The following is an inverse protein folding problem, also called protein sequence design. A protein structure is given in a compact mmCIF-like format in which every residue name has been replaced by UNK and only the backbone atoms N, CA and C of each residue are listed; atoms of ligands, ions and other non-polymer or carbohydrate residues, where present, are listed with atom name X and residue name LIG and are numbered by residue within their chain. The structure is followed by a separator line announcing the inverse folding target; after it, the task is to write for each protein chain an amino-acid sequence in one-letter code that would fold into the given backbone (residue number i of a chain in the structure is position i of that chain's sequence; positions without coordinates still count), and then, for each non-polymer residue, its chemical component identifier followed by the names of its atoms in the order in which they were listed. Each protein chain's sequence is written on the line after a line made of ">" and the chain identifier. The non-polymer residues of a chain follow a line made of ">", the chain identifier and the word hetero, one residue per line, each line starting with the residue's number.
data_IF_110909818663
#
_entry.id   IF_110909818663
#
_cell.length_a   1.000
_cell.length_b   1.000
_cell.length_c   1.000
_cell.angle_alpha   90.00
_cell.angle_beta   90.00
_cell.angle_gamma   90.00
#
_symmetry.space_group_name_H-M   'P 1'
#
loop_
_entity.id
_entity.type
_entity.pdbx_description
1 polymer ?
#
# COMPACT_ATOMS: atom_id res chain seq x y z
N UNK A 1 -48.86 30.95 -21.24
CA UNK A 1 -48.29 30.24 -22.49
C UNK A 1 -46.64 29.51 -21.11
N UNK A 2 -46.44 28.10 -21.29
CA UNK A 2 -45.80 27.70 -20.25
C UNK A 2 -44.76 27.45 -21.88
N UNK A 3 -43.45 27.46 -21.54
CA UNK A 3 -42.36 26.84 -22.60
C UNK A 3 -41.32 26.10 -20.94
N UNK A 4 -40.87 24.86 -20.51
CA UNK A 4 -40.14 24.76 -19.30
C UNK A 4 -38.78 24.72 -19.69
N UNK A 5 -38.14 24.57 -18.77
CA UNK A 5 -36.49 23.81 -18.31
C UNK A 5 -36.48 22.82 -19.52
N UNK A 6 -35.19 22.83 -19.62
CA UNK A 6 -34.09 20.91 -19.93
C UNK A 6 -32.72 21.86 -20.20
N UNK A 7 -31.98 21.42 -18.80
CA UNK A 7 -30.48 21.97 -19.14
C UNK A 7 -29.91 21.16 -17.50
N UNK A 8 -30.38 19.94 -17.20
CA UNK A 8 -30.10 19.21 -16.51
C UNK A 8 -29.60 17.69 -17.22
N UNK A 9 -28.92 17.05 -17.91
CA UNK A 9 -28.63 15.47 -18.52
C UNK A 9 -27.73 15.13 -18.67
N UNK A 10 -26.50 16.05 -19.08
CA UNK A 10 -25.43 15.68 -19.39
C UNK A 10 -24.24 15.74 -19.12
N UNK A 11 -24.00 16.54 -18.03
CA UNK A 11 -22.60 15.97 -17.14
C UNK A 11 -22.66 14.86 -16.54
N UNK A 12 -23.91 13.69 -15.99
CA UNK A 12 -23.56 12.81 -15.52
C UNK A 12 -23.45 11.80 -16.24
N UNK A 13 -24.00 12.06 -17.65
CA UNK A 13 -23.56 10.71 -18.85
C UNK A 13 -22.43 10.44 -18.87
N UNK A 14 -21.27 11.29 -18.98
CA UNK A 14 -19.96 11.66 -19.40
C UNK A 14 -18.81 10.87 -18.35
N UNK A 15 -19.39 10.60 -17.27
CA UNK A 15 -18.98 10.73 -15.86
C UNK A 15 -18.69 8.88 -15.97
N UNK A 16 -19.95 9.04 -16.61
CA UNK A 16 -19.67 7.04 -16.54
C UNK A 16 -19.34 6.37 -17.71
N UNK A 17 -19.04 7.16 -18.65
CA UNK A 17 -18.90 6.18 -19.64
C UNK A 17 -17.40 6.06 -19.66
N UNK A 18 -16.61 7.34 -18.92
CA UNK A 18 -15.06 7.18 -18.97
C UNK A 18 -14.65 6.43 -17.62
N UNK A 19 -15.36 5.89 -16.72
CA UNK A 19 -15.38 5.34 -15.77
C UNK A 19 -15.48 4.11 -15.99
N UNK A 20 -16.47 3.67 -16.62
CA UNK A 20 -16.57 2.41 -17.57
C UNK A 20 -15.50 1.42 -18.61
N UNK A 21 -15.04 2.73 -18.92
CA UNK A 21 -13.62 2.60 -20.09
C UNK A 21 -12.79 2.60 -19.30
N UNK A 22 -12.58 3.78 -18.36
CA UNK A 22 -10.74 3.22 -17.46
C UNK A 22 -10.80 1.81 -16.97
N UNK A 23 -12.03 1.51 -15.83
CA UNK A 23 -12.32 -0.17 -15.76
C UNK A 23 -11.86 -1.01 -16.41
N UNK A 24 -12.43 -0.59 -18.45
CA UNK A 24 -12.20 -2.09 -18.91
C UNK A 24 -10.75 -2.16 -19.39
N UNK A 25 -10.34 -0.63 -19.26
CA UNK A 25 -8.37 -0.65 -19.79
C UNK A 25 -7.76 -1.16 -18.68
N UNK A 26 -8.39 -1.29 -17.65
CA UNK A 26 -6.99 -1.77 -16.07
C UNK A 26 -7.32 -3.94 -16.37
N UNK A 27 -8.80 -3.60 -16.26
CA UNK A 27 -9.00 -5.15 -16.55
C UNK A 27 -8.46 -5.91 -17.56
N UNK A 28 -8.55 -5.38 -18.92
CA UNK A 28 -8.49 -5.60 -20.30
C UNK A 28 -7.31 -6.01 -20.32
N UNK A 29 -6.15 -4.99 -19.66
CA UNK A 29 -4.61 -5.23 -19.46
C UNK A 29 -4.00 -6.53 -19.08
N UNK A 30 -4.77 -7.20 -18.28
CA UNK A 30 -4.43 -8.66 -17.30
C UNK A 30 -5.06 -9.66 -17.69
N UNK A 31 -5.69 -9.40 -19.28
CA UNK A 31 -6.64 -10.63 -19.55
C UNK A 31 -5.19 -11.54 -19.77
N UNK A 32 -5.59 -13.09 -19.28
CA UNK A 32 -4.99 -14.37 -19.85
C UNK A 32 -3.75 -14.35 -18.72
N UNK A 33 -3.56 -13.39 -18.00
CA UNK A 33 -2.34 -13.25 -16.60
C UNK A 33 -2.59 -14.28 -15.87
N UNK A 34 -1.58 -14.90 -15.50
CA UNK A 34 -1.94 -16.19 -14.22
C UNK A 34 -1.09 -15.75 -13.21
N UNK A 35 -1.77 -16.11 -11.79
CA UNK A 35 -0.68 -16.05 -10.49
C UNK A 35 -0.07 -17.51 -10.25
N UNK A 36 0.69 -17.67 -10.30
CA UNK A 36 1.51 -19.15 -9.71
C UNK A 36 2.14 -19.08 -8.58
N UNK A 37 1.74 -19.68 -7.52
CA UNK A 37 2.48 -19.91 -6.49
C UNK A 37 3.47 -21.52 -6.53
N UNK A 38 4.50 -21.63 -5.81
CA UNK A 38 5.62 -22.38 -5.60
C UNK A 38 5.02 -23.20 -4.29
N UNK A 39 5.55 -24.33 -4.46
CA UNK A 39 5.62 -25.07 -2.73
C UNK A 39 5.78 -23.95 -1.76
N UNK A 40 6.26 -24.74 -0.25
CA UNK A 40 6.81 -24.08 0.58
C UNK A 40 8.65 -24.33 0.11
N UNK A 41 9.02 -23.13 0.31
CA UNK A 41 10.74 -23.25 -0.06
C UNK A 41 11.75 -23.29 1.14
N UNK A 42 12.51 -24.74 0.98
CA UNK A 42 13.77 -24.36 1.91
C UNK A 42 14.52 -23.45 1.21
N UNK A 43 15.59 -23.19 2.25
CA UNK A 43 16.96 -22.49 1.80
C UNK A 43 17.64 -22.54 0.78
N UNK A 44 17.66 -23.62 -0.26
CA UNK A 44 18.13 -23.84 -0.95
C UNK A 44 17.60 -23.30 -2.24
N UNK A 45 15.97 -23.70 -2.08
CA UNK A 45 15.37 -23.24 -3.41
C UNK A 45 15.16 -21.67 -3.18
N UNK A 46 14.89 -20.84 -2.35
CA UNK A 46 14.66 -19.61 -1.79
C UNK A 46 15.80 -18.87 -2.41
N UNK A 47 16.95 -19.11 -1.81
CA UNK A 47 18.38 -18.58 -3.03
C UNK A 47 18.43 -18.44 -4.60
N UNK A 48 18.11 -19.61 -4.67
CA UNK A 48 17.89 -19.95 -6.38
C UNK A 48 17.01 -19.16 -6.99
N UNK A 49 15.70 -18.94 -5.90
CA UNK A 49 14.65 -18.45 -7.08
C UNK A 49 14.59 -17.14 -7.00
N UNK A 50 15.54 -16.11 -5.60
CA UNK A 50 15.49 -15.04 -5.40
C UNK A 50 16.64 -14.81 -6.38
N UNK A 51 18.05 -15.52 -6.75
CA UNK A 51 18.09 -15.29 -8.56
C UNK A 51 17.61 -15.05 -9.85
N UNK A 52 16.74 -16.14 -10.01
CA UNK A 52 15.92 -15.66 -10.68
C UNK A 52 15.37 -14.08 -10.63
N UNK A 53 14.47 -13.84 -10.04
CA UNK A 53 13.54 -12.72 -9.22
C UNK A 53 14.30 -11.35 -9.53
N UNK A 54 15.89 -11.09 -9.46
CA UNK A 54 16.31 -10.16 -9.23
C UNK A 54 16.63 -9.85 -10.47
N UNK A 55 16.85 -10.96 -11.72
CA UNK A 55 16.93 -10.80 -13.30
C UNK A 55 16.21 -11.19 -14.16
N UNK A 56 14.85 -11.07 -14.20
CA UNK A 56 13.83 -11.59 -14.77
C UNK A 56 12.43 -10.14 -15.11
N UNK A 57 12.63 -9.43 -13.94
CA UNK A 57 11.84 -8.00 -14.95
C UNK A 57 10.25 -9.05 -14.24
N UNK A 58 10.14 -10.05 -13.25
CA UNK A 58 8.75 -10.69 -12.79
C UNK A 58 8.08 -9.63 -11.63
N UNK A 59 6.84 -9.90 -11.72
CA UNK A 59 6.33 -9.92 -10.51
C UNK A 59 6.36 -10.08 -9.52
N UNK A 60 7.27 -10.44 -8.39
CA UNK A 60 7.09 -11.22 -7.63
C UNK A 60 5.85 -10.25 -6.24
N UNK A 61 4.75 -11.05 -6.30
CA UNK A 61 3.94 -10.81 -5.04
C UNK A 61 4.28 -10.88 -3.76
N UNK A 62 4.97 -12.39 -3.84
CA UNK A 62 5.40 -12.70 -2.46
C UNK A 62 6.69 -13.28 -3.11
N UNK A 63 8.13 -12.72 -2.63
CA UNK A 63 9.29 -13.03 -2.64
C UNK A 63 9.56 -14.54 -2.26
N UNK A 64 10.73 -14.85 -2.63
CA UNK A 64 11.03 -16.07 -2.53
C UNK A 64 11.91 -16.26 -1.30
N UNK A 65 11.74 -16.97 -0.09
CA UNK A 65 11.84 -16.71 0.95
C UNK A 65 11.80 -18.17 2.19
N UNK A 66 12.73 -18.65 2.60
CA UNK A 66 12.65 -20.19 3.39
C UNK A 66 11.53 -19.79 3.94
N UNK A 67 10.88 -21.58 4.21
CA UNK A 67 9.74 -21.37 5.10
C UNK A 67 8.57 -20.62 4.49
N UNK A 68 8.31 -19.88 3.07
CA UNK A 68 7.60 -19.32 2.57
C UNK A 68 7.08 -20.27 1.38
N UNK A 69 5.73 -20.14 0.48
CA UNK A 69 5.40 -19.97 -0.90
C UNK A 69 6.21 -18.57 -0.95
N UNK A 70 6.33 -18.40 -2.62
CA UNK A 70 7.01 -17.81 -3.64
C UNK A 70 5.51 -17.19 -4.75
N UNK A 71 5.25 -15.90 -4.93
CA UNK A 71 3.65 -15.93 -5.60
C UNK A 71 4.34 -15.10 -6.38
N UNK A 72 3.81 -15.18 -8.06
CA UNK A 72 4.06 -14.12 -9.27
C UNK A 72 3.31 -14.16 -9.75
N UNK A 73 2.88 -13.03 -10.33
CA UNK A 73 1.95 -12.27 -11.12
C UNK A 73 2.46 -12.66 -12.70
N UNK A 74 2.03 -13.46 -13.42
CA UNK A 74 2.80 -13.47 -14.93
C UNK A 74 1.93 -13.17 -16.19
N UNK A 75 2.66 -12.23 -16.99
CA UNK A 75 2.13 -12.34 -18.51
C UNK A 75 1.80 -13.85 -19.16
N UNK A 76 1.02 -13.95 -19.89
CA UNK A 76 0.64 -14.80 -20.64
C UNK A 76 1.42 -16.06 -21.44
N UNK A 77 2.53 -15.35 -21.66
CA UNK A 77 3.65 -16.09 -22.61
C UNK A 77 4.44 -16.30 -21.32
N UNK A 78 4.80 -15.63 -20.83
CA UNK A 78 6.06 -15.46 -19.81
C UNK A 78 5.24 -16.88 -19.06
N UNK A 79 4.11 -16.88 -18.25
CA UNK A 79 3.66 -18.22 -17.40
C UNK A 79 3.32 -19.41 -17.53
N UNK A 80 3.86 -20.06 -19.06
CA UNK A 80 3.99 -20.91 -19.60
C UNK A 80 5.39 -21.43 -19.17
N UNK A 81 6.45 -20.71 -19.39
CA UNK A 81 7.88 -20.77 -19.55
C UNK A 81 8.05 -20.91 -18.10
N UNK A 82 7.59 -20.18 -17.16
CA UNK A 82 8.20 -19.94 -15.80
C UNK A 82 7.44 -21.32 -15.01
N UNK A 83 6.42 -22.23 -15.74
CA UNK A 83 5.61 -22.91 -14.89
C UNK A 83 6.52 -24.20 -15.40
N UNK A 84 7.33 -24.15 -16.51
CA UNK A 84 7.71 -25.91 -16.81
C UNK A 84 9.06 -25.04 -16.35
N UNK A 85 9.51 -23.92 -15.76
CA UNK A 85 11.15 -23.62 -15.14
C UNK A 85 11.04 -24.43 -13.36
N UNK A 86 9.83 -24.00 -12.85
CA UNK A 86 9.40 -24.02 -11.75
C UNK A 86 9.41 -25.66 -11.66
N UNK A 87 8.76 -26.39 -12.45
CA UNK A 87 8.82 -27.80 -12.22
C UNK A 87 10.11 -28.69 -12.40
N UNK A 88 10.64 -28.13 -13.18
CA UNK A 88 12.12 -28.51 -13.98
C UNK A 88 12.73 -28.42 -12.28
N UNK A 89 12.50 -27.32 -11.92
CA UNK A 89 12.93 -26.90 -10.17
C UNK A 89 12.72 -27.83 -9.27
N UNK A 90 11.55 -28.74 -9.31
CA UNK A 90 10.96 -29.29 -8.45
C UNK A 90 10.17 -28.48 -7.27
N UNK A 91 10.06 -27.12 -7.62
CA UNK A 91 9.34 -26.26 -7.31
C UNK A 91 7.53 -26.50 -6.94
N UNK A 92 6.53 -27.31 -7.55
CA UNK A 92 5.58 -27.91 -7.43
C UNK A 92 4.62 -26.66 -7.77
N UNK A 93 4.98 -25.95 -8.46
CA UNK A 93 4.06 -24.99 -9.16
C UNK A 93 2.74 -24.85 -9.27
N UNK A 94 1.35 -24.37 -8.59
CA UNK A 94 0.00 -24.46 -8.56
C UNK A 94 -0.28 -23.13 -9.45
N UNK A 95 -1.23 -22.85 -10.21
CA UNK A 95 -1.35 -21.75 -10.91
C UNK A 95 -2.87 -21.07 -10.17
N UNK A 96 -2.74 -20.78 -8.93
CA UNK A 96 -4.09 -19.88 -8.25
C UNK A 96 -4.85 -18.84 -8.99
N UNK A 97 -4.33 -18.31 -9.90
CA UNK A 97 -5.48 -17.74 -11.02
C UNK A 97 -5.19 -17.87 -12.55
N UNK A 98 -6.01 -18.75 -13.13
CA UNK A 98 -5.89 -18.51 -14.39
C UNK A 98 -6.17 -17.01 -15.65
N UNK A 99 -6.70 -16.21 -14.93
CA UNK A 99 -7.20 -15.48 -15.80
C UNK A 99 -7.55 -13.95 -14.35
N UNK A 100 -6.49 -12.75 -14.40
CA UNK A 100 -6.57 -12.18 -13.30
C UNK A 100 -7.79 -10.96 -13.87
N UNK A 101 -7.87 -10.79 -14.91
CA UNK A 101 -8.44 -9.91 -15.20
C UNK A 101 -10.42 -9.99 -14.72
N UNK A 102 -10.53 -11.17 -14.36
CA UNK A 102 -11.83 -11.98 -14.22
C UNK A 102 -11.73 -11.17 -12.41
N UNK A 103 -10.42 -11.38 -11.77
CA UNK A 103 -10.53 -10.51 -10.55
C UNK A 103 -10.92 -9.53 -10.33
N UNK A 104 -9.78 -8.49 -11.09
CA UNK A 104 -10.42 -7.54 -10.97
C UNK A 104 -11.59 -6.84 -11.52
N UNK A 105 -12.33 -7.47 -12.55
CA UNK A 105 -13.85 -6.88 -12.34
C UNK A 105 -14.57 -7.44 -11.63
N UNK A 106 -14.64 -8.65 -10.96
CA UNK A 106 -15.68 -8.87 -9.60
C UNK A 106 -15.46 -7.88 -8.58
N UNK A 107 -13.98 -7.26 -8.43
CA UNK A 107 -13.34 -6.48 -7.09
C UNK A 107 -14.26 -4.89 -7.61
N UNK A 108 -14.52 -4.48 -9.05
CA UNK A 108 -14.92 -3.40 -9.62
C UNK A 108 -16.16 -3.44 -9.69
N UNK A 109 -16.98 -4.35 -9.93
CA UNK A 109 -18.31 -5.09 -9.68
C UNK A 109 -18.97 -4.74 -8.03
N UNK A 110 -17.99 -5.04 -7.41
CA UNK A 110 -18.37 -5.15 -5.68
C UNK A 110 -18.28 -4.04 -5.25
N UNK A 111 -17.22 -3.23 -5.76
CA UNK A 111 -17.04 -1.72 -5.41
C UNK A 111 -18.19 -0.50 -5.88
N UNK A 112 -18.77 -1.23 -7.11
CA UNK A 112 -19.81 -0.34 -7.67
C UNK A 112 -21.04 -0.53 -7.22
N UNK A 113 -21.15 -1.96 -6.91
CA UNK A 113 -22.59 -2.05 -6.29
C UNK A 113 -22.58 -1.71 -4.95
N UNK A 114 -22.02 -1.66 -4.23
CA UNK A 114 -21.41 -0.92 -2.53
C UNK A 114 -21.51 0.56 -2.85
N UNK A 115 -21.05 0.95 -3.86
CA UNK A 115 -20.71 2.22 -3.83
C UNK A 115 -22.55 3.03 -4.46
N UNK A 116 -23.02 1.93 -4.67
CA UNK A 116 -24.53 2.37 -5.53
C UNK A 116 -25.23 2.79 -4.41
N UNK A 117 -25.28 1.44 -3.17
CA UNK A 117 -25.94 1.35 -2.11
C UNK A 117 -25.64 2.67 -0.97
N UNK A 118 -24.29 3.15 -1.19
CA UNK A 118 -24.08 3.95 0.22
C UNK A 118 -24.38 4.77 0.40
N UNK A 119 -24.42 5.26 1.54
CA UNK A 119 -25.56 6.84 2.51
C UNK A 119 -24.70 7.71 2.91
N UNK A 120 -22.99 7.20 3.33
CA UNK A 120 -21.70 7.76 3.65
C UNK A 120 -20.68 7.69 3.01
N UNK A 121 -19.62 8.76 3.19
CA UNK A 121 -18.68 8.46 2.54
C UNK A 121 -17.97 7.29 2.95
N UNK A 122 -17.34 7.01 4.26
CA UNK A 122 -16.65 6.52 5.09
C UNK A 122 -17.37 4.80 4.66
N UNK A 123 -16.45 3.83 4.13
CA UNK A 123 -18.03 2.43 4.14
C UNK A 123 -16.58 1.67 4.63
N UNK A 124 -17.10 0.82 5.46
CA UNK A 124 -15.76 -0.35 6.06
C UNK A 124 -15.46 -1.37 5.32
N UNK A 125 -16.42 -1.49 4.36
CA UNK A 125 -16.65 -2.79 3.72
C UNK A 125 -16.56 -2.67 2.08
N UNK A 126 -15.73 -1.44 1.48
CA UNK A 126 -15.47 -1.15 0.15
C UNK A 126 -13.76 -0.36 0.47
N UNK A 127 -13.72 -0.74 -0.66
CA UNK A 127 -12.19 0.21 -1.17
C UNK A 127 -12.71 1.33 -1.66
N UNK A 128 -11.94 2.82 -1.42
CA UNK A 128 -12.47 4.07 -1.60
C UNK A 128 -10.85 5.09 -2.49
N UNK A 129 -11.86 5.50 -3.29
CA UNK A 129 -11.01 6.04 -4.41
C UNK A 129 -10.03 7.68 -3.60
N UNK A 130 -9.14 7.96 -4.00
CA UNK A 130 -8.42 9.32 -3.55
C UNK A 130 -9.54 10.32 -3.25
N UNK A 131 -10.24 10.84 -3.94
CA UNK A 131 -11.03 11.49 -3.74
C UNK A 131 -12.79 11.36 -2.68
N UNK A 132 -12.74 10.04 -2.35
CA UNK A 132 -13.65 9.71 -1.40
C UNK A 132 -12.53 9.75 -0.39
N UNK A 133 -11.61 9.10 0.16
CA UNK A 133 -10.45 9.70 0.98
C UNK A 133 -10.05 11.29 1.65
N UNK A 134 -10.43 11.60 0.32
CA UNK A 134 -9.98 13.00 0.53
C UNK A 134 -11.20 13.87 1.58
N UNK A 135 -12.26 13.68 1.06
CA UNK A 135 -13.57 13.96 1.10
C UNK A 135 -13.80 13.94 2.81
N UNK A 136 -13.65 12.28 2.94
CA UNK A 136 -13.59 11.59 4.21
C UNK A 136 -12.75 12.47 5.55
N UNK A 137 -11.77 12.57 5.06
CA UNK A 137 -10.94 13.42 5.76
C UNK A 137 -10.94 14.49 5.99
N UNK A 138 -11.89 15.69 5.03
CA UNK A 138 -12.72 16.65 5.24
C UNK A 138 -13.92 17.17 6.66
N UNK A 139 -14.19 15.70 6.23
CA UNK A 139 -15.73 15.34 7.38
C UNK A 139 -15.14 15.62 8.76
N UNK A 140 -13.70 14.29 8.55
CA UNK A 140 -13.38 14.02 10.15
C UNK A 140 -12.85 15.89 10.44
N UNK A 141 -11.91 16.47 10.01
CA UNK A 141 -11.65 17.60 10.54
C UNK A 141 -12.86 18.68 10.76
N UNK A 142 -13.94 18.42 10.05
CA UNK A 142 -15.12 19.51 9.91
C UNK A 142 -15.71 19.13 11.60
N UNK A 143 -15.98 17.76 11.69
CA UNK A 143 -16.85 17.55 12.94
C UNK A 143 -16.02 17.20 14.08
N UNK A 144 -14.69 17.19 14.12
CA UNK A 144 -13.45 16.93 14.97
C UNK A 144 -12.44 18.01 15.13
N UNK A 145 -13.07 18.86 14.86
CA UNK A 145 -11.95 20.07 14.71
C UNK A 145 -11.19 20.43 16.54
N UNK A 146 -12.22 20.02 17.44
CA UNK A 146 -11.52 20.52 18.99
C UNK A 146 -10.15 19.71 19.03
N UNK A 147 -10.08 18.42 18.10
CA UNK A 147 -8.69 17.66 18.78
C UNK A 147 -8.20 16.95 17.28
N UNK A 148 -8.84 17.44 16.01
CA UNK A 148 -8.43 17.05 14.45
C UNK A 148 -7.88 18.46 13.68
N UNK A 149 -6.55 17.98 13.47
CA UNK A 149 -6.13 18.92 12.04
C UNK A 149 -5.57 18.57 11.31
N UNK A 150 -5.05 19.38 10.20
CA UNK A 150 -4.91 18.93 8.96
C UNK A 150 -3.12 19.46 8.59
N UNK A 151 -2.70 18.47 7.92
CA UNK A 151 -1.31 19.14 7.69
C UNK A 151 -0.84 18.69 5.69
N UNK A 152 -0.38 19.24 5.23
CA UNK A 152 0.37 18.45 3.95
C UNK A 152 1.85 18.56 4.17
N UNK A 153 2.32 17.63 4.19
CA UNK A 153 3.59 17.13 4.02
C UNK A 153 4.49 16.91 3.02
N UNK A 154 3.91 17.65 1.46
CA UNK A 154 4.55 17.16 0.54
C UNK A 154 3.40 17.39 -0.36
N UNK A 155 3.98 18.12 -2.01
CA UNK A 155 3.12 17.83 -3.35
C UNK A 155 4.13 16.41 -4.00
N UNK A 156 2.95 15.80 -4.73
CA UNK A 156 3.37 14.83 -5.62
C UNK A 156 3.80 15.32 -7.10
N UNK A 157 4.83 13.95 -7.99
CA UNK A 157 5.26 14.52 -9.53
C UNK A 157 4.18 15.20 -10.01
N UNK A 158 2.56 14.55 -10.07
CA UNK A 158 1.50 15.04 -10.54
C UNK A 158 0.70 16.00 -9.83
N UNK A 159 1.42 16.92 -9.11
CA UNK A 159 1.32 17.88 -8.01
C UNK A 159 -0.31 17.31 -7.05
N UNK A 160 -0.54 16.25 -6.47
CA UNK A 160 -1.46 16.25 -5.26
C UNK A 160 -0.92 16.24 -4.31
N UNK A 161 -1.55 16.68 -3.31
CA UNK A 161 -1.18 16.71 -1.81
C UNK A 161 -0.72 15.35 -1.09
N UNK A 162 -0.03 15.54 -0.36
CA UNK A 162 -0.11 14.34 0.71
C UNK A 162 -0.32 14.77 1.98
N UNK A 163 -1.17 14.48 2.20
CA UNK A 163 -2.52 14.38 3.37
C UNK A 163 -2.28 14.02 4.48
N UNK A 164 -2.13 14.72 6.00
CA UNK A 164 -2.01 14.06 7.16
C UNK A 164 -3.11 14.50 7.95
N UNK A 165 -3.74 14.16 8.68
CA UNK A 165 -4.73 13.92 9.75
C UNK A 165 -3.50 13.96 11.16
N UNK A 166 -3.56 15.57 11.84
CA UNK A 166 -3.43 14.90 13.58
C UNK A 166 -4.08 14.97 14.48
N UNK A 167 -3.92 14.12 15.13
CA UNK A 167 -5.26 13.88 15.96
C UNK A 167 -4.76 13.96 17.69
N UNK A 168 -5.08 14.96 18.01
CA UNK A 168 -4.50 15.58 19.73
C UNK A 168 -5.47 16.14 20.63
N UNK A 169 -5.55 15.58 22.00
CA UNK A 169 -6.00 16.30 23.04
C UNK A 169 -4.90 17.13 23.53
N UNK A 170 -3.75 17.70 23.26
CA UNK A 170 -3.34 18.80 23.93
C UNK A 170 -1.77 18.86 23.50
N UNK A 171 -1.39 19.54 23.89
CA UNK A 171 0.35 19.60 24.08
C UNK A 171 1.62 19.22 24.14
N UNK A 172 2.40 18.55 23.54
CA UNK A 172 3.66 17.79 24.34
C UNK A 172 3.92 16.56 24.67
N UNK A 173 3.02 15.73 24.07
CA UNK A 173 2.61 14.44 23.98
C UNK A 173 3.52 13.97 23.05
N UNK A 174 4.14 12.58 23.41
CA UNK A 174 4.94 11.81 22.32
C UNK A 174 3.62 11.70 21.06
N UNK A 175 4.14 10.99 19.67
CA UNK A 175 3.25 10.72 18.54
C UNK A 175 3.53 9.48 18.05
N UNK A 176 2.83 8.98 17.39
CA UNK A 176 2.79 8.10 16.38
C UNK A 176 2.25 8.05 15.00
N UNK A 177 3.38 7.67 14.39
CA UNK A 177 3.06 8.21 12.93
C UNK A 177 2.80 6.61 12.57
N UNK A 178 1.37 7.27 11.40
CA UNK A 178 0.30 6.01 10.83
C UNK A 178 0.10 6.24 9.54
N UNK A 179 0.97 5.15 8.37
CA UNK A 179 0.55 5.66 7.15
C UNK A 179 0.18 4.18 6.14
N UNK A 180 -0.55 4.63 4.88
CA UNK A 180 -0.52 3.54 4.07
C UNK A 180 -0.25 3.76 2.23
N UNK A 181 -0.58 2.85 1.69
CA UNK A 181 -0.33 2.96 0.39
C UNK A 181 0.81 3.69 0.03
N UNK A 182 2.14 3.04 0.58
CA UNK A 182 3.25 3.99 -0.03
C UNK A 182 3.59 2.96 -1.49
N UNK A 183 3.07 1.74 -1.63
CA UNK A 183 2.95 1.10 -2.49
C UNK A 183 1.28 1.21 -2.78
N UNK A 184 1.32 1.55 -4.10
CA UNK A 184 0.24 2.17 -4.46
C UNK A 184 -1.17 0.94 -4.95
N UNK A 185 -0.79 -0.48 -5.46
CA UNK A 185 -1.76 -1.58 -5.49
C UNK A 185 -1.99 -2.09 -4.23
N UNK A 186 -1.53 -1.54 -3.13
CA UNK A 186 -2.11 -2.38 -1.85
C UNK A 186 -2.93 -1.86 -1.25
N UNK A 187 -4.54 -1.86 -1.50
CA UNK A 187 -5.50 -1.07 -1.39
C UNK A 187 -6.03 -1.29 -0.03
N UNK A 188 -5.85 -2.22 0.61
CA UNK A 188 -6.11 -2.08 2.12
C UNK A 188 -5.79 -1.80 3.54
N UNK A 189 -4.29 -0.89 2.97
CA UNK A 189 -3.65 -0.03 3.63
C UNK A 189 -4.97 1.34 4.00
N UNK A 190 -4.31 2.15 2.78
CA UNK A 190 -5.85 3.00 3.32
C UNK A 190 -6.95 3.32 4.22
N UNK A 191 -8.28 2.18 3.99
CA UNK A 191 -9.39 1.92 4.87
C UNK A 191 -8.67 1.66 5.98
N UNK A 192 -7.85 0.93 6.36
CA UNK A 192 -7.32 0.50 7.97
C UNK A 192 -6.79 1.56 8.22
N UNK A 193 -5.99 2.66 7.82
CA UNK A 193 -5.49 3.79 8.34
C UNK A 193 -6.74 5.12 8.68
N UNK A 194 -7.78 4.87 7.90
CA UNK A 194 -9.34 5.74 8.16
C UNK A 194 -9.81 5.04 9.01
N UNK A 195 -9.84 3.84 9.52
CA UNK A 195 -10.49 3.07 10.35
C UNK A 195 -9.54 3.48 11.73
N UNK A 196 -8.38 3.80 11.97
CA UNK A 196 -7.63 4.01 12.83
C UNK A 196 -8.01 5.38 13.15
N UNK A 197 -8.45 6.35 11.96
CA UNK A 197 -8.83 7.67 12.46
C UNK A 197 -10.34 7.59 13.49
N UNK A 198 -10.68 6.91 12.59
CA UNK A 198 -12.52 6.89 12.86
C UNK A 198 -12.46 5.95 14.22
N UNK A 199 -11.75 5.16 14.99
CA UNK A 199 -11.72 4.85 16.33
C UNK A 199 -10.79 6.10 17.04
N UNK A 200 -10.22 6.76 17.04
CA UNK A 200 -9.89 7.84 17.50
C UNK A 200 -10.50 9.47 17.69
N UNK A 201 -11.64 9.36 16.90
CA UNK A 201 -12.53 10.60 16.29
C UNK A 201 -13.96 9.91 16.71
N UNK A 202 -14.58 9.09 15.57
CA UNK A 202 -16.08 8.84 16.07
C UNK A 202 -16.06 8.04 17.58
N UNK A 203 -15.51 6.98 18.07
CA UNK A 203 -14.89 6.32 18.93
C UNK A 203 -13.98 7.01 19.99
N UNK A 204 -14.01 8.18 20.49
CA UNK A 204 -12.82 8.73 20.98
C UNK A 204 -12.98 8.36 22.60
N UNK A 205 -14.53 8.22 23.21
CA UNK A 205 -14.72 7.59 24.27
C UNK A 205 -13.97 6.53 25.05
N UNK A 206 -14.29 5.38 23.93
CA UNK A 206 -12.96 4.06 23.98
C UNK A 206 -12.02 4.63 24.11
N UNK A 207 -10.85 5.46 23.61
CA UNK A 207 -9.87 5.42 23.26
C UNK A 207 -9.31 6.47 23.64
N UNK A 208 -9.97 7.55 24.50
CA UNK A 208 -9.53 8.51 25.31
C UNK A 208 -8.44 8.41 26.23
N UNK A 209 -8.16 6.86 26.53
CA UNK A 209 -6.94 6.79 27.54
C UNK A 209 -5.47 6.87 26.12
N UNK A 210 -5.84 6.46 25.52
CA UNK A 210 -4.40 6.08 24.45
C UNK A 210 -4.04 7.80 24.06
N UNK A 211 -5.53 8.82 23.62
CA UNK A 211 -5.29 9.82 22.75
C UNK A 211 -4.78 10.76 23.89
N UNK A 212 -5.02 10.56 25.13
CA UNK A 212 -4.51 11.42 26.49
C UNK A 212 -3.42 11.23 26.47
N UNK A 213 -2.76 10.11 26.46
CA UNK A 213 -1.32 9.37 26.36
C UNK A 213 0.04 9.77 25.06
N UNK A 214 -0.65 10.04 24.20
CA UNK A 214 -0.20 10.10 22.69
C UNK A 214 -0.80 10.79 21.54
N UNK A 215 0.10 11.08 21.04
CA UNK A 215 -0.31 11.85 19.47
C UNK A 215 -0.82 10.82 18.50
N UNK A 216 -1.68 11.17 17.71
CA UNK A 216 -1.36 10.49 16.15
C UNK A 216 -1.10 11.38 14.73
N UNK A 217 -0.41 11.17 14.20
CA UNK A 217 0.02 11.67 12.48
C UNK A 217 -0.54 10.37 11.96
N UNK A 218 -1.41 10.40 10.68
CA UNK A 218 -2.23 9.93 10.15
C UNK A 218 -2.17 10.24 8.48
N UNK A 219 -1.59 9.41 7.73
CA UNK A 219 -1.65 9.70 6.67
C UNK A 219 -1.84 8.28 5.59
N UNK A 220 -3.40 8.35 5.30
CA UNK A 220 -4.11 7.19 4.49
C UNK A 220 -3.47 6.77 3.14
N UNK A 221 -2.58 7.80 2.57
CA UNK A 221 -2.44 7.56 1.27
C UNK A 221 -1.57 8.24 1.17
N UNK A 222 0.36 7.44 1.25
CA UNK A 222 1.25 8.64 0.71
C UNK A 222 2.13 8.62 0.06
N UNK A 223 1.30 7.66 -1.48
CA UNK A 223 1.75 7.59 -2.97
C UNK A 223 0.11 8.11 -3.73
N UNK A 224 -0.19 9.31 -3.22
CA UNK A 224 -1.37 9.40 -4.28
C UNK A 224 -1.15 9.04 -5.28
N UNK A 225 -0.08 9.93 -5.93
CA UNK A 225 -0.16 10.02 -7.62
C UNK A 225 -0.65 7.82 -8.23
N UNK A 226 0.69 7.51 -7.74
CA UNK A 226 0.49 5.61 -8.09
C UNK A 226 -1.31 5.00 -7.31
N UNK A 227 -1.37 5.79 -6.25
CA UNK A 227 -2.64 5.22 -5.89
C UNK A 227 -3.88 5.37 -7.04
N UNK A 228 -4.11 7.12 -7.51
CA UNK A 228 -5.07 7.13 -8.70
C UNK A 228 -4.78 6.25 -9.76
N UNK A 229 -3.51 5.65 -10.29
CA UNK A 229 -3.10 5.49 -11.13
C UNK A 229 -3.14 4.21 -10.83
N UNK A 230 -3.41 3.31 -9.79
CA UNK A 230 -4.18 1.99 -9.70
C UNK A 230 -5.34 2.16 -9.62
N UNK A 231 -6.28 3.19 -9.31
CA UNK A 231 -7.68 3.00 -9.47
C UNK A 231 -8.01 3.16 -11.11
N UNK A 232 -7.21 3.99 -11.64
CA UNK A 232 -7.86 4.58 -13.28
C UNK A 232 -7.08 3.52 -14.50
N UNK A 233 -5.93 3.19 -14.45
CA UNK A 233 -4.80 2.54 -15.30
C UNK A 233 -4.75 1.24 -15.20
N UNK A 234 -3.93 1.28 -13.67
CA UNK A 234 -3.24 -0.36 -13.83
C UNK A 234 -3.14 -0.64 -12.69
N UNK A 235 -4.04 -1.95 -12.45
CA UNK A 235 -4.31 -2.14 -10.65
C UNK A 235 -3.70 -2.52 -9.67
N UNK A 236 -2.55 -3.13 -11.01
CA UNK A 236 -1.12 -3.72 -9.75
C UNK A 236 -0.01 -2.47 -9.80
N UNK A 237 -0.18 -1.34 -10.57
CA UNK A 237 0.50 -0.39 -10.06
C UNK A 237 1.09 -0.35 -8.92
N UNK A 238 2.87 -0.17 -8.52
CA UNK A 238 3.55 -0.64 -7.36
C UNK A 238 3.85 0.88 -7.02
N UNK A 239 4.66 1.77 -7.85
CA UNK A 239 6.01 2.63 -7.75
C UNK A 239 4.92 4.16 -7.75
N UNK A 240 5.48 5.45 -7.41
CA UNK A 240 5.15 6.78 -8.18
C UNK A 240 5.41 7.02 -8.95
N UNK A 241 5.10 7.96 -10.01
CA UNK A 241 4.62 8.74 -11.24
C UNK A 241 5.93 9.63 -11.90
N UNK A 242 7.19 9.61 -11.01
CA UNK A 242 8.08 10.08 -11.64
C UNK A 242 8.50 9.84 -13.03
N UNK A 243 8.58 10.55 -14.12
CA UNK A 243 9.17 9.95 -15.42
C UNK A 243 10.99 10.18 -15.47
N UNK A 244 11.30 9.29 -15.55
CA UNK A 244 12.90 8.63 -16.11
C UNK A 244 12.95 8.95 -17.77
N UNK A 245 14.45 9.20 -17.96
CA UNK A 245 15.14 9.05 -19.15
C UNK A 245 14.70 8.42 -20.02
N UNK A 246 14.91 6.57 -19.63
CA UNK A 246 14.36 5.61 -20.27
C UNK A 246 12.47 5.20 -20.78
N UNK A 247 11.95 6.47 -20.31
CA UNK A 247 10.32 6.33 -20.61
C UNK A 247 9.26 5.25 -19.55
N UNK A 248 10.78 4.91 -18.38
CA UNK A 248 10.09 4.02 -17.40
C UNK A 248 9.33 5.42 -16.68
N UNK A 249 8.11 4.39 -15.61
CA UNK A 249 7.22 5.56 -14.98
C UNK A 249 7.89 5.10 -13.28
N UNK A 250 7.92 5.69 -12.84
CA UNK A 250 8.34 5.94 -11.14
C UNK A 250 9.35 4.93 -10.61
N UNK A 251 9.32 5.15 -9.35
CA UNK A 251 10.75 4.56 -8.37
C UNK A 251 9.70 3.85 -6.99
N UNK A 252 10.31 3.22 -6.72
CA UNK A 252 9.70 2.41 -5.36
C UNK A 252 10.29 3.03 -4.51
N UNK A 253 9.14 3.78 -3.89
CA UNK A 253 8.96 4.59 -2.69
C UNK A 253 9.19 4.20 -1.50
N UNK A 254 9.57 2.95 -1.20
CA UNK A 254 10.16 1.97 -0.02
C UNK A 254 11.46 1.03 -0.48
N UNK A 255 12.10 1.52 -1.60
CA UNK A 255 13.45 1.72 -1.88
C UNK A 255 14.18 3.04 -1.96
N UNK A 256 13.26 4.19 -1.87
CA UNK A 256 14.05 5.58 -2.19
C UNK A 256 14.78 6.14 -1.05
N UNK A 257 14.49 5.93 0.67
CA UNK A 257 14.79 6.59 1.73
C UNK A 257 15.84 6.54 1.96
N UNK A 258 17.04 7.82 2.51
CA UNK A 258 18.28 8.71 2.73
C UNK A 258 18.59 7.33 3.68
N UNK A 259 18.53 5.78 3.72
CA UNK A 259 18.42 5.25 4.56
C UNK A 259 19.19 4.21 3.82
N UNK A 260 20.74 3.73 3.73
CA UNK A 260 21.68 2.64 3.07
C UNK A 260 20.84 2.24 1.78
N UNK A 261 20.80 4.07 0.93
CA UNK A 261 20.06 3.77 -0.21
C UNK A 261 21.35 3.05 -1.37
N UNK A 262 20.92 2.28 -2.29
CA UNK A 262 21.72 1.38 -3.29
C UNK A 262 21.66 2.14 -4.89
N UNK A 263 22.21 2.15 -5.57
CA UNK A 263 21.99 2.42 -7.06
C UNK A 263 21.53 1.29 -7.52
N UNK A 264 20.24 1.28 -8.16
CA UNK A 264 20.19 0.15 -9.91
C UNK A 264 19.94 1.02 -11.20
N UNK A 265 20.64 0.05 -11.70
CA UNK A 265 20.41 0.75 -13.21
C UNK A 265 18.82 0.53 -14.29
N UNK A 266 18.96 -0.85 -13.65
CA UNK A 266 17.14 -0.84 -14.12
C UNK A 266 15.98 0.00 -13.69
N UNK A 267 16.21 1.04 -14.52
CA UNK A 267 15.23 1.98 -14.25
C UNK A 267 13.67 1.40 -14.36
N UNK A 268 13.24 0.07 -15.36
CA UNK A 268 12.02 -0.54 -15.20
C UNK A 268 11.69 -1.67 -14.23
N UNK A 269 12.38 -1.57 -13.34
CA UNK A 269 12.42 -2.75 -12.22
C UNK A 269 11.34 -2.25 -11.37
N UNK A 270 10.42 -3.25 -10.59
CA UNK A 270 9.31 -2.54 -9.77
C UNK A 270 9.83 -2.28 -8.37
N UNK A 271 11.24 -2.20 -7.93
CA UNK A 271 11.89 -2.29 -7.36
C UNK A 271 13.15 -0.94 -7.15
N UNK A 272 13.38 -0.67 -8.36
CA UNK A 272 14.24 0.45 -8.40
C UNK A 272 14.29 1.71 -7.67
N UNK A 273 15.35 1.90 -7.49
CA UNK A 273 15.41 2.72 -5.95
C UNK A 273 15.34 4.38 -6.21
N UNK A 274 15.34 4.78 -7.16
CA UNK A 274 15.55 6.04 -7.97
C UNK A 274 17.06 6.45 -8.83
N UNK A 275 16.72 7.43 -8.88
CA UNK A 275 18.72 8.30 -9.19
C UNK A 275 19.38 9.04 -8.51
N UNK A 276 18.77 9.18 -7.06
CA UNK A 276 19.54 9.41 -5.62
C UNK A 276 18.70 9.14 -4.62
N UNK A 277 19.40 9.13 -3.38
CA UNK A 277 18.28 9.14 -2.16
C UNK A 277 17.38 10.06 -2.20
N UNK A 278 16.17 9.98 -1.49
CA UNK A 278 15.31 11.08 -1.64
C UNK A 278 14.82 11.56 -2.77
N UNK A 279 15.09 10.88 -3.80
CA UNK A 279 14.99 11.70 -5.52
C UNK A 279 13.15 11.74 -5.52
N UNK A 280 11.97 11.34 -4.79
CA UNK A 280 10.96 11.77 -5.03
C UNK A 280 10.68 12.64 -4.29
N UNK A 281 9.78 13.50 -4.58
CA UNK A 281 8.59 14.76 -3.37
C UNK A 281 7.96 13.66 -2.30
N UNK A 282 7.72 12.97 -2.82
CA UNK A 282 6.39 12.00 -1.67
C UNK A 282 7.55 11.45 -0.79
N UNK A 283 8.35 11.44 -1.06
CA UNK A 283 9.79 11.19 0.20
C UNK A 283 10.35 11.90 0.73
N UNK A 284 10.70 12.85 0.21
CA UNK A 284 11.13 13.89 0.43
C UNK A 284 9.93 14.38 1.31
N UNK A 285 9.11 15.01 1.14
CA UNK A 285 8.16 15.05 2.01
C UNK A 285 7.80 14.40 3.27
N UNK A 286 7.51 13.36 3.26
CA UNK A 286 7.52 12.49 4.59
C UNK A 286 8.54 12.28 5.30
N UNK A 287 9.86 12.59 4.37
CA UNK A 287 11.03 12.36 5.34
C UNK A 287 11.19 13.51 6.31
N UNK A 288 11.28 14.47 5.32
CA UNK A 288 11.71 16.13 5.97
C UNK A 288 10.28 16.35 7.20
N UNK A 289 9.22 15.73 6.93
CA UNK A 289 8.17 15.27 8.46
C UNK A 289 8.48 15.17 9.40
N UNK A 290 8.95 13.90 9.38
CA UNK A 290 9.60 12.81 10.28
C UNK A 290 10.67 13.14 11.18
N UNK A 291 11.21 13.99 10.05
CA UNK A 291 13.05 14.56 10.83
C UNK A 291 12.46 16.02 11.33
N UNK A 292 11.58 16.48 11.56
CA UNK A 292 11.12 17.95 12.23
C UNK A 292 10.34 17.61 13.12
N UNK A 293 9.46 16.51 13.07
CA UNK A 293 8.46 16.04 14.12
C UNK A 293 9.36 15.09 15.18
N UNK A 294 10.14 16.00 15.80
CA UNK A 294 10.80 15.06 16.75
C UNK A 294 10.72 14.10 18.01
N UNK A 295 9.10 14.39 18.59
CA UNK A 295 8.23 13.66 19.04
C UNK A 295 7.48 12.72 18.57
N UNK A 296 7.85 12.37 17.66
CA UNK A 296 7.06 10.86 16.86
C UNK A 296 8.26 9.80 17.74
N UNK A 297 7.70 8.81 18.39
CA UNK A 297 8.72 7.87 18.76
C UNK A 297 8.40 6.56 18.08
N UNK A 298 7.57 6.20 17.36
CA UNK A 298 7.02 5.29 17.18
C UNK A 298 6.39 5.22 15.78
N UNK A 299 6.68 4.81 14.48
CA UNK A 299 5.85 4.60 13.16
C UNK A 299 5.58 3.51 12.66
N UNK A 300 4.99 3.49 12.01
CA UNK A 300 4.03 2.26 11.16
C UNK A 300 3.50 2.59 10.05
N UNK A 301 4.73 1.56 9.24
CA UNK A 301 4.19 1.53 7.57
C UNK A 301 2.76 0.32 7.30
N UNK A 302 1.91 0.28 7.15
CA UNK A 302 0.57 -0.53 6.39
C UNK A 302 0.65 -0.79 4.74
N UNK A 303 1.36 -2.10 4.99
CA UNK A 303 1.66 -2.94 4.03
C UNK A 303 0.50 -4.18 3.86
N UNK A 304 0.57 -4.57 2.32
CA UNK A 304 0.01 -6.15 2.25
C UNK A 304 0.40 -6.80 0.98
N UNK A 305 0.83 -8.08 0.85
CA UNK A 305 -0.29 -8.83 1.95
C UNK A 305 1.33 -9.53 2.50
N UNK A 306 1.25 -10.68 3.42
CA UNK A 306 2.03 -11.25 4.30
C UNK A 306 1.80 -11.82 5.47
N UNK A 307 0.63 -11.29 5.73
CA UNK A 307 -0.05 -10.97 7.73
C UNK A 307 1.68 -11.21 8.20
N UNK A 308 1.92 -9.97 8.36
CA UNK A 308 3.65 -9.79 9.41
C UNK A 308 3.83 -8.47 9.50
N UNK A 309 4.27 -8.67 11.09
CA UNK A 309 4.99 -7.80 11.48
C UNK A 309 6.26 -7.27 11.25
N UNK A 310 6.55 -6.68 10.74
CA UNK A 310 8.31 -5.97 10.11
C UNK A 310 8.54 -5.24 10.75
N UNK A 311 10.67 -5.37 11.41
CA UNK A 311 11.04 -4.54 11.73
C UNK A 311 12.17 -4.18 11.01
N UNK A 312 13.01 -3.36 11.79
CA UNK A 312 14.36 -2.91 11.24
C UNK A 312 15.03 -4.13 12.04
N UNK A 313 16.53 -3.92 11.09
CA UNK A 313 16.88 -3.92 10.02
C UNK A 313 16.82 -4.63 8.61
N UNK A 314 16.86 -4.03 7.56
CA UNK A 314 16.37 -4.69 6.15
C UNK A 314 17.64 -4.73 5.84
N UNK A 315 18.52 -3.76 5.90
CA UNK A 315 19.69 -3.09 4.95
C UNK A 315 21.17 -3.95 5.59
N UNK A 316 21.34 -4.25 7.15
CA UNK A 316 22.27 -4.98 7.72
C UNK A 316 21.72 -6.45 8.27
N UNK A 317 22.78 -7.59 7.97
CA UNK A 317 22.53 -8.82 8.67
C UNK A 317 22.65 -8.48 10.29
N UNK A 318 22.92 -7.26 10.80
CA UNK A 318 22.88 -6.66 12.15
C UNK A 318 21.47 -6.36 12.90
N UNK A 319 21.61 -7.25 13.88
CA UNK A 319 20.16 -7.18 14.58
C UNK A 319 20.15 -5.74 14.91
N UNK A 320 19.29 -5.13 14.93
CA UNK A 320 18.72 -4.12 15.96
C UNK A 320 18.98 -3.96 16.85
N UNK A 321 19.23 -2.60 17.95
CA UNK A 321 19.59 -2.83 19.24
C UNK A 321 18.18 -2.60 20.06
N UNK A 322 17.07 -2.43 19.64
CA UNK A 322 16.14 -2.69 19.89
C UNK A 322 14.82 -4.07 19.99
N UNK A 323 16.06 -5.01 19.11
CA UNK A 323 14.85 -5.61 18.84
C UNK A 323 14.55 -6.71 19.74
N UNK A 324 14.73 -7.10 21.13
CA UNK A 324 14.15 -7.72 22.30
C UNK A 324 12.62 -6.76 21.99
N UNK A 325 12.62 -5.92 22.14
CA UNK A 325 11.71 -4.48 22.62
C UNK A 325 10.64 -4.38 21.44
N UNK A 326 10.76 -4.67 20.20
CA UNK A 326 9.99 -4.73 19.06
C UNK A 326 9.59 -5.86 18.47
N UNK A 327 10.55 -7.33 18.77
CA UNK A 327 9.96 -8.61 19.01
C UNK A 327 8.68 -8.72 19.90
N UNK A 328 9.12 -8.11 21.36
CA UNK A 328 7.87 -8.11 22.38
C UNK A 328 6.83 -7.43 21.85
N UNK A 329 6.79 -6.03 21.64
CA UNK A 329 5.43 -5.32 21.06
C UNK A 329 4.94 -6.10 19.70
N UNK A 330 5.85 -6.90 18.93
CA UNK A 330 5.20 -6.77 17.99
C UNK A 330 4.55 -8.69 18.01
N UNK A 331 4.55 -9.12 19.26
CA UNK A 331 4.11 -10.40 19.65
C UNK A 331 3.11 -10.35 20.09
N UNK A 332 2.90 -9.07 21.11
CA UNK A 332 2.01 -8.82 21.61
C UNK A 332 0.32 -7.94 20.94
N UNK A 333 1.00 -7.13 19.59
CA UNK A 333 0.01 -6.95 18.23
C UNK A 333 -0.04 -7.81 18.17
N UNK A 334 0.56 -9.09 17.34
CA UNK A 334 0.35 -10.25 16.21
C UNK A 334 -0.73 -11.33 17.59
N UNK A 335 -1.03 -11.25 18.78
CA UNK A 335 -1.80 -12.43 19.70
C UNK A 335 -2.98 -11.18 19.77
N UNK A 336 -2.70 -9.86 20.01
CA UNK A 336 -4.07 -9.02 20.19
C UNK A 336 -5.01 -9.47 18.73
N UNK A 337 -4.07 -8.79 17.87
CA UNK A 337 -4.92 -9.37 16.13
C UNK A 337 -5.66 -10.79 15.67
N UNK A 338 -4.85 -11.66 16.57
CA UNK A 338 -5.22 -12.99 16.87
C UNK A 338 -6.49 -13.57 17.59
N UNK A 339 -6.93 -12.16 18.50
CA UNK A 339 -7.91 -12.44 19.42
C UNK A 339 -9.18 -12.33 18.59
N UNK A 340 -9.18 -11.51 17.54
CA UNK A 340 -10.09 -11.00 17.03
C UNK A 340 -11.21 -12.04 16.28
N UNK A 341 -10.28 -12.58 15.08
CA UNK A 341 -10.72 -13.50 14.19
C UNK A 341 -9.77 -14.55 14.11
N UNK A 342 -8.72 -14.93 14.70
CA UNK A 342 -7.92 -15.86 14.78
C UNK A 342 -6.64 -15.63 13.83
N UNK A 343 -6.40 -15.26 12.84
CA UNK A 343 -5.52 -14.40 11.52
C UNK A 343 -4.65 -14.63 12.39
N UNK A 344 -3.46 -15.23 11.99
CA UNK A 344 -1.42 -15.46 12.94
C UNK A 344 -0.98 -14.49 12.07
N UNK A 345 -0.32 -13.81 12.31
CA UNK A 345 0.68 -12.64 12.21
C UNK A 345 2.20 -13.16 12.37
N UNK A 346 3.30 -13.28 11.44
CA UNK A 346 4.44 -13.48 11.80
C UNK A 346 5.30 -12.39 12.21
N UNK A 347 5.77 -12.32 13.17
CA UNK A 347 7.01 -11.10 14.01
C UNK A 347 8.10 -11.43 13.68
N UNK A 348 8.84 -10.58 12.71
CA UNK A 348 10.15 -10.88 12.81
C UNK A 348 11.03 -9.63 12.17
N UNK A 349 12.59 -9.59 12.28
CA UNK A 349 13.06 -8.30 11.92
C UNK A 349 13.45 -9.01 10.10
N UNK A 350 13.10 -8.16 9.34
CA UNK A 350 13.56 -8.05 8.13
C UNK A 350 14.45 -9.10 7.69
N UNK A 351 15.45 -8.70 8.06
CA UNK A 351 17.01 -9.84 7.99
C UNK A 351 16.84 -11.08 8.69
N UNK A 352 15.89 -11.59 9.38
CA UNK A 352 15.34 -13.01 10.17
C UNK A 352 14.88 -13.62 9.06
N UNK A 353 14.06 -12.64 8.01
CA UNK A 353 13.68 -13.58 6.52
C UNK A 353 13.98 -13.73 5.58
N UNK A 354 14.61 -13.59 5.47
CA UNK A 354 16.44 -14.23 4.43
C UNK A 354 16.18 -13.41 3.29
N UNK A 355 16.03 -12.29 2.76
CA UNK A 355 16.52 -12.33 1.18
C UNK A 355 16.91 -10.20 1.36
N UNK A 356 18.43 -10.14 1.37
CA UNK A 356 18.90 -8.94 0.97
C UNK A 356 18.88 -8.91 -1.25
#
# INVERSE_FOLDING_TARGET
>A
MRVSRNFVSILTFSVFLTAAFETTVSAGRYKDFKVIKTKILGVHESSVLSQLAFKSGLDFWSLPRNGKNAILLCEPQQAEEIFKELTRLELRPEILTEDVSREIAEERFKIDQINSAKLKVANWENFMTLDEINQYMDEVVANYSNIVSELEIGTTTEGRATRVLHISTGPGKPAIFINGAIHAREWIGPPVAMYAINQLTEFYDQNSAILNSVDFYIAPVVNPDGYVFSWEQDRFWRKTRSLNDLNCLGVDANRNFDWQWAPDNDMCSLVYPGTAPASEPEIQGLQSFLQEHTEITFYVDLHSFGQSMIFPWASSNEQSPMYPELMRVGNEAANALRTVRGTNYTVHSVTNGGTS
#
